data_IF_510826597820
#
_entry.id   IF_510826597820
#
_cell.length_a   1.000
_cell.length_b   1.000
_cell.length_c   1.000
_cell.angle_alpha   90.00
_cell.angle_beta   90.00
_cell.angle_gamma   90.00
#
_symmetry.space_group_name_H-M   'P 1'
#
loop_
_entity.id
_entity.type
_entity.pdbx_description
1 polymer ?
#
# COMPACT_ATOMS: atom_id res chain seq x y z
N UNK A 1 -38.55 21.02 -6.38
CA UNK A 1 -38.17 19.70 -6.33
C UNK A 1 -36.72 19.92 -6.00
N UNK A 2 -36.08 19.66 -4.29
CA UNK A 2 -35.24 19.68 -4.32
C UNK A 2 -33.90 19.43 -4.75
N UNK A 3 -32.88 19.75 -5.20
CA UNK A 3 -31.81 18.91 -5.90
C UNK A 3 -31.20 18.43 -4.86
N UNK A 4 -31.73 16.95 -5.50
CA UNK A 4 -30.87 15.73 -4.86
C UNK A 4 -29.17 16.28 -5.00
N UNK A 5 -28.20 16.13 -3.96
CA UNK A 5 -26.97 16.07 -4.53
C UNK A 5 -26.48 14.76 -4.90
N UNK A 6 -26.38 14.86 -6.44
CA UNK A 6 -25.73 13.99 -7.25
C UNK A 6 -24.35 13.41 -6.66
N UNK A 7 -24.70 12.14 -6.54
CA UNK A 7 -23.89 11.03 -5.68
C UNK A 7 -22.56 11.28 -6.77
N UNK A 8 -21.40 11.31 -6.11
CA UNK A 8 -20.46 11.40 -6.97
C UNK A 8 -19.58 10.50 -8.10
N UNK A 9 -20.33 9.13 -7.71
CA UNK A 9 -20.05 8.09 -8.36
C UNK A 9 -20.72 8.21 -9.74
N UNK A 10 -21.69 8.86 -9.62
CA UNK A 10 -22.46 9.45 -11.11
C UNK A 10 -21.70 9.66 -12.43
N UNK A 11 -20.77 10.99 -11.46
CA UNK A 11 -20.17 11.81 -12.76
C UNK A 11 -19.01 11.31 -13.14
N UNK A 12 -18.20 10.34 -12.83
CA UNK A 12 -16.73 9.76 -12.55
C UNK A 12 -17.29 8.76 -14.41
N UNK A 13 -15.63 9.05 -15.01
CA UNK A 13 -15.63 8.34 -16.25
C UNK A 13 -16.57 7.11 -16.37
N UNK A 14 -16.41 6.46 -17.54
CA UNK A 14 -16.96 4.95 -17.72
C UNK A 14 -15.47 3.80 -17.15
N UNK A 15 -14.77 4.45 -17.66
CA UNK A 15 -13.18 3.62 -17.32
C UNK A 15 -12.92 3.49 -15.66
N UNK A 16 -13.37 4.64 -14.93
CA UNK A 16 -13.35 4.35 -13.58
C UNK A 16 -14.05 3.50 -12.79
N UNK A 17 -15.05 2.96 -13.99
CA UNK A 17 -16.74 2.03 -13.45
C UNK A 17 -16.02 0.51 -13.61
N UNK A 18 -15.51 -0.13 -12.57
CA UNK A 18 -15.32 -1.31 -12.53
C UNK A 18 -16.37 -2.27 -13.94
N UNK A 19 -17.41 -2.40 -13.21
CA UNK A 19 -18.40 -2.94 -13.74
C UNK A 19 -18.75 -2.50 -15.34
N UNK A 20 -17.77 -1.36 -15.98
CA UNK A 20 -18.13 -1.21 -17.46
C UNK A 20 -17.05 -1.32 -17.93
N UNK A 21 -15.66 -1.16 -17.36
CA UNK A 21 -14.06 -1.33 -17.64
C UNK A 21 -13.39 -2.89 -17.71
N UNK A 22 -13.85 -3.97 -17.08
CA UNK A 22 -13.38 -4.35 -16.94
C UNK A 22 -14.57 -6.01 -16.50
N UNK A 23 -15.78 -6.25 -15.68
CA UNK A 23 -16.74 -6.94 -15.63
C UNK A 23 -17.26 -7.17 -16.99
N UNK A 24 -17.15 -8.85 -17.24
CA UNK A 24 -17.93 -9.64 -18.35
C UNK A 24 -17.09 -9.36 -19.49
N UNK A 25 -15.30 -8.71 -19.58
CA UNK A 25 -14.38 -8.69 -20.81
C UNK A 25 -13.39 -9.51 -20.64
N UNK A 26 -13.29 -9.89 -21.74
CA UNK A 26 -12.00 -10.58 -21.88
C UNK A 26 -10.64 -10.52 -21.28
N UNK A 27 -9.63 -11.46 -20.75
CA UNK A 27 -8.16 -10.50 -20.18
C UNK A 27 -7.88 -9.59 -21.39
N UNK A 28 -7.62 -10.22 -22.86
CA UNK A 28 -7.08 -9.38 -23.57
C UNK A 28 -7.81 -8.11 -24.20
N UNK A 29 -9.00 -8.48 -23.54
CA UNK A 29 -10.10 -6.94 -24.07
C UNK A 29 -9.51 -5.58 -23.33
N UNK A 30 -9.59 -5.76 -21.97
CA UNK A 30 -8.81 -4.90 -20.88
C UNK A 30 -7.59 -3.98 -21.08
N UNK A 31 -8.28 -2.83 -21.05
CA UNK A 31 -6.86 -1.82 -21.52
C UNK A 31 -6.67 -1.41 -19.76
N UNK A 32 -5.81 -1.31 -19.63
CA UNK A 32 -5.77 -0.52 -17.96
C UNK A 32 -4.81 0.36 -18.20
N UNK A 33 -4.66 1.64 -19.26
CA UNK A 33 -3.87 2.25 -19.70
C UNK A 33 -4.42 3.88 -19.85
N UNK A 34 -5.80 4.14 -18.80
CA UNK A 34 -6.79 4.87 -19.44
C UNK A 34 -6.02 6.26 -18.80
N UNK A 35 -5.40 7.46 -19.55
CA UNK A 35 -4.72 8.39 -19.83
C UNK A 35 -4.49 8.74 -18.01
N UNK A 36 -3.30 7.82 -17.75
CA UNK A 36 -2.51 8.03 -16.69
C UNK A 36 -2.18 9.56 -16.06
N UNK A 37 -2.10 10.21 -15.39
CA UNK A 37 -2.12 11.38 -14.73
C UNK A 37 -0.68 11.29 -13.90
N UNK A 38 -0.70 10.05 -13.10
CA UNK A 38 0.40 9.75 -12.38
C UNK A 38 1.61 9.21 -13.54
N UNK A 39 2.85 9.84 -13.63
CA UNK A 39 3.90 8.82 -14.42
C UNK A 39 4.82 8.49 -13.09
N UNK A 40 5.38 7.53 -12.51
CA UNK A 40 6.42 6.85 -12.07
C UNK A 40 7.76 6.14 -12.94
N UNK A 41 8.63 6.69 -12.62
CA UNK A 41 10.04 6.60 -13.41
C UNK A 41 10.76 5.98 -12.75
N UNK A 42 11.97 4.98 -12.99
CA UNK A 42 12.92 4.03 -11.96
C UNK A 42 13.91 5.00 -11.48
N UNK A 43 13.73 6.60 -11.60
CA UNK A 43 14.43 7.42 -10.23
C UNK A 43 13.31 7.84 -9.52
N UNK A 44 11.99 7.47 -9.15
CA UNK A 44 11.32 7.97 -8.14
C UNK A 44 11.40 7.29 -7.30
N UNK A 45 11.45 7.95 -6.10
CA UNK A 45 11.75 7.36 -4.56
C UNK A 45 9.77 6.46 -4.34
N UNK A 46 10.10 5.08 -4.42
CA UNK A 46 8.39 4.28 -4.48
C UNK A 46 8.36 3.48 -3.01
N UNK A 47 7.41 4.12 -2.01
CA UNK A 47 6.82 3.00 -1.31
C UNK A 47 5.56 2.82 -1.06
N UNK A 48 5.52 1.25 -0.25
CA UNK A 48 4.06 0.37 -0.58
C UNK A 48 3.85 0.34 0.40
N UNK A 49 2.65 0.26 1.77
CA UNK A 49 1.97 0.18 2.58
C UNK A 49 0.51 -0.87 2.18
N UNK A 50 0.69 -1.79 2.55
CA UNK A 50 -0.79 -2.67 2.69
C UNK A 50 -0.21 -4.17 3.33
N UNK A 51 -1.49 -5.03 2.81
CA UNK A 51 -0.69 -6.60 2.96
C UNK A 51 -0.41 -7.16 2.28
N UNK A 52 -0.79 -8.21 1.74
CA UNK A 52 0.17 -9.40 0.85
C UNK A 52 0.03 -8.58 -1.04
N UNK A 53 -1.34 -7.73 -0.76
CA UNK A 53 -0.67 -7.29 -2.40
C UNK A 53 0.13 -5.68 -2.36
N UNK A 54 0.51 -5.45 -1.37
CA UNK A 54 1.61 -4.21 -1.20
C UNK A 54 2.82 -5.05 -1.13
N UNK A 55 2.93 -6.28 -0.77
CA UNK A 55 4.49 -7.34 -0.80
C UNK A 55 4.37 -7.22 -2.19
N UNK A 56 3.68 -7.78 -3.34
CA UNK A 56 3.94 -7.93 -4.47
C UNK A 56 3.83 -6.84 -5.63
N UNK A 57 3.43 -5.81 -4.79
CA UNK A 57 3.90 -4.48 -5.48
C UNK A 57 5.32 -4.28 -5.52
N UNK A 58 5.83 -4.65 -4.12
CA UNK A 58 6.90 -4.10 -3.79
C UNK A 58 8.21 -5.02 -4.31
N UNK A 59 7.75 -6.10 -4.59
CA UNK A 59 8.69 -7.68 -5.22
C UNK A 59 8.73 -6.75 -6.79
N UNK A 60 7.87 -6.58 -7.37
CA UNK A 60 7.31 -6.27 -8.93
C UNK A 60 8.12 -5.23 -9.01
N UNK A 61 8.46 -4.24 -8.02
CA UNK A 61 8.79 -2.79 -8.66
C UNK A 61 10.42 -2.76 -8.47
N UNK A 62 10.82 -3.30 -7.80
CA UNK A 62 12.53 -4.03 -7.55
C UNK A 62 12.65 -5.06 -8.77
N UNK A 63 12.24 -5.78 -9.13
CA UNK A 63 12.28 -6.80 -9.61
C UNK A 63 12.69 -5.95 -11.39
N UNK A 64 11.79 -4.85 -11.29
CA UNK A 64 11.75 -4.15 -12.53
C UNK A 64 12.66 -3.35 -12.91
N UNK A 65 13.63 -2.74 -11.64
CA UNK A 65 14.39 -1.39 -11.77
C UNK A 65 14.02 -0.39 -11.06
N UNK A 66 12.74 -0.74 -10.74
CA UNK A 66 12.68 0.81 -10.34
C UNK A 66 12.97 1.40 -8.69
N UNK A 67 13.50 2.58 -8.45
CA UNK A 67 14.17 2.66 -7.07
C UNK A 67 12.62 3.05 -6.03
N UNK A 68 12.37 1.79 -5.84
CA UNK A 68 12.04 0.91 -4.55
C UNK A 68 12.77 1.64 -3.23
N UNK A 69 11.69 2.49 -2.56
CA UNK A 69 12.35 3.18 -1.29
C UNK A 69 12.18 1.96 0.29
N UNK A 70 13.52 1.87 0.52
CA UNK A 70 13.56 1.04 1.79
C UNK A 70 14.52 1.67 2.77
N UNK A 71 13.80 1.85 4.04
CA UNK A 71 14.61 2.86 4.82
C UNK A 71 15.75 1.30 5.91
N UNK A 72 15.09 0.05 5.58
CA UNK A 72 15.28 -0.85 6.86
C UNK A 72 15.82 -2.09 6.00
N UNK A 73 17.07 -1.45 5.67
CA UNK A 73 17.32 -3.30 4.93
C UNK A 73 18.11 -4.27 5.82
N UNK A 74 18.13 -4.00 7.24
CA UNK A 74 18.62 -4.67 7.98
C UNK A 74 19.97 -5.33 8.12
N UNK A 75 20.94 -5.44 8.90
CA UNK A 75 21.79 -5.63 9.43
C UNK A 75 22.98 -6.56 8.25
N UNK A 76 23.87 -6.03 7.74
CA UNK A 76 25.03 -6.83 6.66
C UNK A 76 25.42 -8.27 7.48
N UNK A 77 25.18 -8.62 8.58
CA UNK A 77 25.76 -10.18 9.06
C UNK A 77 24.31 -10.60 8.57
N UNK A 78 23.17 -10.69 8.34
CA UNK A 78 22.15 -11.28 8.45
C UNK A 78 22.48 -11.78 7.22
N UNK A 79 21.38 -13.02 7.00
CA UNK A 79 21.30 -13.97 5.45
C UNK A 79 20.34 -13.04 5.15
N UNK A 80 19.76 -13.31 3.30
CA UNK A 80 19.01 -13.03 2.88
C UNK A 80 17.21 -13.37 3.08
N UNK A 81 17.68 -14.46 3.41
CA UNK A 81 16.60 -15.34 4.19
C UNK A 81 16.22 -15.16 5.38
N UNK A 82 17.14 -14.77 6.26
CA UNK A 82 16.57 -14.05 8.16
C UNK A 82 16.00 -12.61 7.46
N UNK A 83 17.02 -12.07 7.06
CA UNK A 83 16.47 -10.40 6.88
C UNK A 83 14.92 -10.18 6.47
N UNK A 84 14.23 -11.52 5.45
CA UNK A 84 13.08 -11.81 4.84
C UNK A 84 12.34 -12.24 6.16
N UNK A 85 13.05 -13.12 6.92
CA UNK A 85 12.08 -13.58 8.19
C UNK A 85 12.17 -12.50 9.27
N UNK A 86 12.56 -11.83 9.52
CA UNK A 86 12.61 -10.43 10.21
C UNK A 86 12.14 -9.30 9.52
N UNK A 87 11.00 -9.18 8.54
CA UNK A 87 10.54 -8.28 8.15
C UNK A 87 10.86 -7.19 6.94
N UNK A 88 12.79 -7.76 7.22
CA UNK A 88 13.77 -6.70 5.69
C UNK A 88 13.17 -6.54 4.70
N UNK A 89 13.19 -5.49 4.00
CA UNK A 89 12.77 -5.46 2.31
C UNK A 89 11.61 -5.51 2.09
N UNK A 90 11.02 -6.10 2.56
CA UNK A 90 9.32 -6.47 2.34
C UNK A 90 8.63 -5.65 2.19
N UNK A 91 8.69 -4.27 2.62
CA UNK A 91 7.59 -2.92 2.72
C UNK A 91 9.17 -1.84 2.83
N UNK A 92 8.61 -0.83 2.45
CA UNK A 92 9.74 0.08 2.54
C UNK A 92 10.19 0.23 4.05
N UNK A 93 9.55 0.29 5.10
CA UNK A 93 9.88 0.15 6.73
C UNK A 93 9.39 -1.14 7.46
N UNK A 94 9.44 -1.59 8.45
CA UNK A 94 8.97 -2.23 9.22
C UNK A 94 7.64 -2.29 10.06
N UNK A 95 6.76 -1.51 9.55
CA UNK A 95 5.52 -1.04 9.89
C UNK A 95 4.17 -2.29 9.99
N UNK A 96 4.75 -4.01 8.91
CA UNK A 96 3.85 -4.65 8.98
C UNK A 96 2.25 -4.23 8.10
N UNK A 97 1.98 -5.44 8.02
CA UNK A 97 0.37 -4.97 7.22
C UNK A 97 -0.44 -3.63 7.91
N UNK A 98 -0.87 -2.85 6.52
CA UNK A 98 -1.89 -1.89 6.86
C UNK A 98 -3.21 -2.28 6.20
N UNK A 99 -4.29 -2.20 6.77
CA UNK A 99 -5.48 -2.80 6.48
C UNK A 99 -6.14 -1.68 6.27
N UNK A 100 -6.04 -0.36 6.27
CA UNK A 100 -6.90 0.99 6.75
C UNK A 100 -5.47 2.17 6.06
N UNK A 101 -6.06 3.25 5.17
CA UNK A 101 -6.02 4.42 5.05
C UNK A 101 -5.59 5.41 6.65
N UNK A 102 -6.67 4.90 7.37
CA UNK A 102 -6.77 5.90 8.45
C UNK A 102 -5.41 5.07 9.56
N UNK A 103 -5.22 3.58 9.78
CA UNK A 103 -4.07 3.01 10.22
C UNK A 103 -2.82 3.50 9.74
N UNK A 104 -2.54 3.98 8.44
CA UNK A 104 -1.37 4.04 7.92
C UNK A 104 -1.70 5.98 8.18
N UNK A 105 -2.09 6.52 8.55
CA UNK A 105 -1.98 8.18 8.57
C UNK A 105 -1.67 7.69 10.18
N UNK A 106 -2.46 7.27 11.21
CA UNK A 106 -2.03 7.29 12.80
C UNK A 106 -0.47 6.65 12.54
N UNK A 107 -0.21 5.35 11.90
CA UNK A 107 1.29 5.08 11.92
C UNK A 107 2.09 6.15 12.12
N UNK A 108 2.08 7.13 10.33
CA UNK A 108 2.78 8.41 10.90
C UNK A 108 3.11 9.20 11.46
N UNK A 109 1.61 9.22 12.09
CA UNK A 109 1.70 10.30 13.35
C UNK A 109 2.64 9.94 14.36
N UNK A 110 2.39 8.82 14.31
CA UNK A 110 2.94 8.10 15.81
C UNK A 110 4.28 7.95 15.50
N UNK A 111 4.96 7.74 14.15
CA UNK A 111 6.78 7.85 14.27
C UNK A 111 6.94 9.08 13.74
N UNK A 112 6.30 10.41 14.09
CA UNK A 112 6.51 11.90 14.04
C UNK A 112 6.53 12.23 15.05
N UNK A 113 6.00 11.86 15.97
CA UNK A 113 5.27 11.77 17.52
C UNK A 113 4.52 13.11 17.52
N UNK A 114 3.94 13.27 16.74
CA UNK A 114 2.51 13.78 16.68
C UNK A 114 1.25 13.03 17.11
N UNK A 115 1.09 12.21 17.71
CA UNK A 115 0.02 11.13 17.84
C UNK A 115 0.45 10.23 18.57
N UNK A 116 -0.03 9.82 20.33
CA UNK A 116 -0.01 9.10 21.51
C UNK A 116 -1.19 8.21 21.18
N UNK A 117 -1.12 6.84 21.21
CA UNK A 117 -2.59 6.48 21.70
C UNK A 117 -2.84 6.13 23.26
N UNK A 118 -4.14 6.81 23.29
CA UNK A 118 -4.54 6.81 24.87
C UNK A 118 -4.49 4.94 25.55
N UNK A 119 -5.09 4.42 24.19
CA UNK A 119 -4.86 3.06 24.41
C UNK A 119 -3.62 2.17 24.56
N UNK A 120 -3.25 1.33 25.87
CA UNK A 120 -2.21 0.64 25.04
C UNK A 120 -1.87 -0.57 24.89
N UNK A 121 -0.85 -0.62 24.28
CA UNK A 121 -0.68 -2.30 23.91
C UNK A 121 -1.54 -3.59 24.58
N UNK A 122 -3.08 -4.32 23.95
CA UNK A 122 -4.07 -5.02 24.81
C UNK A 122 -2.73 -6.47 25.33
N UNK A 123 -2.79 -6.45 26.45
CA UNK A 123 -2.45 -7.94 27.01
C UNK A 123 -3.64 -8.98 26.64
N UNK A 124 -3.11 -10.18 25.71
CA UNK A 124 -3.78 -11.27 25.52
C UNK A 124 -3.31 -12.00 27.45
N UNK A 125 -4.96 -12.84 27.61
CA UNK A 125 -4.85 -13.44 29.10
C UNK A 125 -3.57 -14.58 28.81
N UNK A 126 -3.32 -14.86 27.85
CA UNK A 126 -2.04 -15.90 27.80
C UNK A 126 -0.33 -15.26 28.30
N UNK A 127 -0.58 -13.56 28.01
CA UNK A 127 0.50 -12.89 28.42
C UNK A 127 1.13 -12.49 26.78
N UNK A 128 0.43 -12.55 25.87
CA UNK A 128 1.02 -11.79 24.47
C UNK A 128 0.21 -10.72 24.62
N UNK A 129 0.86 -9.87 23.47
CA UNK A 129 0.49 -8.37 23.41
C UNK A 129 0.32 -8.00 21.78
#
# INVERSE_FOLDING_TARGET
>A
MADMPAFPYFTVPREARWAKAVAGRAPAAIDPHFGTRLRITPGDRIASAGSCFAQRISESLQASGYNYFVTEEGAPFLSPERRRELQYGVYSARYGNIYTVLQLLQLFRRAFGRFDPGEPVWRLPGGGY
#
